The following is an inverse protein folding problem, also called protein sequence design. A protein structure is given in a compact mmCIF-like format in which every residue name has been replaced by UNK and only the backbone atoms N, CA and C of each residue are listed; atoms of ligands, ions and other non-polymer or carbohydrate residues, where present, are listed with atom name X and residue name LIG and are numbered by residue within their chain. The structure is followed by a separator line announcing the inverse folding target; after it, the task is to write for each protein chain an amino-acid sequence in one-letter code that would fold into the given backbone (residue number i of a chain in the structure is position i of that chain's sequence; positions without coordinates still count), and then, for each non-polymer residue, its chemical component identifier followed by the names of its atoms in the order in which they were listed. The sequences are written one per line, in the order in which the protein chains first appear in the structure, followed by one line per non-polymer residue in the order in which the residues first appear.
data_IF_009683019322
#
_entry.id   IF_009683019322
#
_cell.length_a   1.000
_cell.length_b   1.000
_cell.length_c   1.000
_cell.angle_alpha   90.00
_cell.angle_beta   90.00
_cell.angle_gamma   90.00
#
_symmetry.space_group_name_H-M   'P 1'
#
loop_
_entity.id
_entity.type
_entity.pdbx_description
1 polymer ?
#
# COMPACT_ATOMS: atom_id res chain seq x y z
N UNK A 1 2.80 -11.34 0.52
CA UNK A 1 1.41 -11.10 0.01
C UNK A 1 1.31 -10.32 -1.19
N UNK A 2 0.10 -10.10 -1.91
CA UNK A 2 -0.15 -10.05 -3.42
C UNK A 2 -0.89 -9.20 -3.86
N UNK A 3 -0.58 -8.77 -5.24
CA UNK A 3 -1.58 -7.13 -5.51
C UNK A 3 -2.37 -8.20 -6.56
N UNK A 4 -3.57 -7.99 -7.03
CA UNK A 4 -4.57 -7.86 -7.95
C UNK A 4 -5.05 -6.67 -8.44
N UNK A 5 -6.05 -6.61 -10.04
CA UNK A 5 -6.99 -5.33 -9.83
C UNK A 5 -7.15 -4.90 -8.70
N UNK A 6 -7.72 -4.18 -8.20
CA UNK A 6 -8.25 -3.41 -7.35
C UNK A 6 -8.20 -4.08 -5.82
N UNK A 7 -7.11 -5.24 -5.69
CA UNK A 7 -7.33 -5.93 -4.95
C UNK A 7 -5.94 -5.52 -3.87
N UNK A 8 -5.73 -5.70 -2.75
CA UNK A 8 -4.13 -5.67 -1.82
C UNK A 8 -4.59 -7.13 -1.24
N UNK A 9 -3.74 -8.23 -0.73
CA UNK A 9 -4.19 -9.09 0.00
C UNK A 9 -2.18 -9.69 0.74
N UNK A 10 -2.60 -8.83 2.03
CA UNK A 10 -2.04 -8.63 3.24
C UNK A 10 -2.07 -9.37 4.42
N UNK A 11 -1.16 -10.38 5.33
CA UNK A 11 -1.74 -11.05 6.99
C UNK A 11 -2.31 -9.22 7.46
N UNK A 12 -3.40 -10.16 8.25
CA UNK A 12 -3.87 -9.01 8.93
C UNK A 12 -2.59 -8.41 10.03
N UNK A 13 -1.85 -8.75 10.49
CA UNK A 13 -0.56 -7.87 11.16
C UNK A 13 0.79 -8.40 10.92
N UNK A 14 1.32 -7.79 11.46
CA UNK A 14 3.03 -7.99 11.46
C UNK A 14 4.07 -7.80 12.90
N UNK A 15 5.35 -8.30 13.39
CA UNK A 15 5.58 -7.84 14.44
C UNK A 15 6.11 -6.26 13.88
N UNK A 16 6.65 -5.06 14.46
CA UNK A 16 7.33 -3.64 14.96
C UNK A 16 8.43 -4.44 14.45
N UNK A 17 9.00 -3.26 14.12
CA UNK A 17 10.34 -3.28 13.79
C UNK A 17 10.74 -3.16 12.42
N UNK A 18 12.09 -4.04 12.09
CA UNK A 18 12.66 -4.06 10.39
C UNK A 18 11.59 -5.03 9.54
N UNK A 19 10.92 -5.14 8.78
CA UNK A 19 9.62 -5.79 8.42
C UNK A 19 10.07 -5.83 6.68
N UNK A 20 10.43 -7.03 6.35
CA UNK A 20 10.31 -7.39 4.75
C UNK A 20 8.49 -7.71 4.33
N UNK A 21 8.48 -6.84 3.17
CA UNK A 21 6.99 -7.00 2.42
C UNK A 21 7.45 -7.53 1.18
N UNK A 22 7.43 -9.00 0.98
CA UNK A 22 7.13 -9.66 0.22
C UNK A 22 5.99 -9.42 -1.18
N UNK A 23 6.04 -8.75 -1.96
CA UNK A 23 5.10 -8.50 -2.95
C UNK A 23 5.18 -9.12 -4.55
N UNK A 24 4.10 -10.20 -4.29
CA UNK A 24 3.83 -10.28 -5.75
C UNK A 24 2.56 -10.05 -6.33
N UNK A 25 2.98 -9.57 -7.76
CA UNK A 25 1.58 -9.05 -8.95
C UNK A 25 1.57 -10.21 -9.32
N UNK A 26 0.02 -10.83 -9.00
CA UNK A 26 -1.14 -12.05 -9.76
C UNK A 26 -1.84 -11.31 -10.52
N UNK A 27 -2.07 -10.07 -10.56
CA UNK A 27 -3.15 -9.10 -11.60
C UNK A 27 -2.57 -8.64 -13.15
N UNK A 28 -3.27 -8.74 -14.06
CA UNK A 28 -2.80 -8.23 -15.48
C UNK A 28 -2.05 -7.07 -15.77
N UNK A 29 -2.48 -5.85 -15.01
CA UNK A 29 -2.05 -4.69 -14.84
C UNK A 29 -1.02 -5.01 -14.05
N UNK A 30 0.03 -3.74 -14.31
CA UNK A 30 1.29 -2.94 -13.21
C UNK A 30 0.84 -2.71 -12.00
N UNK A 31 1.25 -2.82 -10.76
CA UNK A 31 0.89 -2.46 -9.13
C UNK A 31 2.01 -2.26 -8.89
N UNK A 32 2.10 -0.86 -7.54
CA UNK A 32 2.75 -0.31 -6.71
C UNK A 32 2.22 -0.51 -5.28
N UNK A 33 2.63 0.08 -4.70
CA UNK A 33 2.41 -0.15 -3.21
C UNK A 33 3.05 0.64 -2.14
N UNK A 34 1.95 1.55 -1.38
CA UNK A 34 2.43 2.11 -0.87
C UNK A 34 1.80 1.91 0.84
N UNK A 35 2.67 1.66 1.46
CA UNK A 35 2.17 1.75 3.19
C UNK A 35 2.64 3.39 3.96
N UNK A 36 0.78 3.69 4.33
CA UNK A 36 0.93 5.11 5.38
C UNK A 36 0.34 4.32 6.32
N UNK A 37 0.85 4.82 7.52
CA UNK A 37 0.40 4.74 8.94
C UNK A 37 -0.90 5.44 8.32
N UNK A 38 -2.15 4.75 9.05
CA UNK A 38 -3.46 4.89 8.76
C UNK A 38 -3.82 6.20 9.51
N UNK A 39 -4.64 6.69 8.65
CA UNK A 39 -5.36 8.38 9.00
C UNK A 39 -7.05 7.91 9.50
N UNK A 40 -7.43 8.63 10.48
CA UNK A 40 -8.75 8.76 11.20
C UNK A 40 -9.72 9.17 9.82
N UNK A 41 -9.78 9.85 9.39
CA UNK A 41 -10.61 10.38 8.61
C UNK A 41 -10.42 10.09 7.37
N UNK A 42 -9.81 8.55 6.98
CA UNK A 42 -9.10 7.99 5.07
C UNK A 42 -8.34 9.11 4.84
N UNK A 43 -7.36 8.42 3.36
CA UNK A 43 -6.53 9.31 2.95
C UNK A 43 -7.32 10.05 1.97
N UNK A 44 -6.93 11.64 1.75
CA UNK A 44 -7.00 12.49 1.24
C UNK A 44 -6.79 12.12 0.16
N UNK A 45 -7.77 12.56 -1.54
CA UNK A 45 -7.57 12.85 -2.86
C UNK A 45 -6.79 13.68 -3.56
N UNK A 46 -6.35 13.47 -4.42
CA UNK A 46 -6.21 14.96 -5.22
C UNK A 46 -7.19 15.42 -6.12
N UNK A 47 -6.44 16.53 -6.55
CA UNK A 47 -8.01 17.29 -7.37
C UNK A 47 -9.00 16.50 -8.55
N UNK A 48 -7.59 15.36 -9.38
CA UNK A 48 -8.56 14.88 -9.95
C UNK A 48 -9.45 13.73 -9.47
N UNK A 49 -9.48 13.38 -7.95
CA UNK A 49 -10.44 12.46 -6.98
C UNK A 49 -10.48 11.06 -8.27
N UNK A 50 -8.99 10.72 -9.01
CA UNK A 50 -8.71 9.48 -8.78
C UNK A 50 -7.48 8.66 -7.93
N UNK A 51 -6.41 9.50 -7.90
CA UNK A 51 -5.59 9.60 -6.82
C UNK A 51 -5.71 10.01 -5.29
N UNK A 52 -5.05 9.25 -4.59
CA UNK A 52 -4.89 9.46 -2.85
C UNK A 52 -3.50 10.89 -3.40
N UNK A 53 -3.66 11.97 -2.59
CA UNK A 53 -3.26 12.74 -2.07
C UNK A 53 -1.59 12.24 -1.00
N UNK A 54 -0.39 12.05 -2.11
CA UNK A 54 0.59 11.27 -1.40
C UNK A 54 1.71 12.35 -0.73
N UNK A 55 1.70 13.75 -1.56
CA UNK A 55 2.18 14.80 -0.73
C UNK A 55 1.39 15.02 0.41
N UNK A 56 0.19 15.13 0.69
CA UNK A 56 -0.06 15.49 2.34
C UNK A 56 -0.04 14.08 2.83
N UNK A 57 0.32 13.07 2.58
CA UNK A 57 0.36 11.71 3.35
C UNK A 57 2.19 11.76 3.60
N UNK A 58 3.09 12.38 2.69
CA UNK A 58 4.87 12.27 3.22
C UNK A 58 5.05 11.62 4.00
N UNK A 59 4.44 12.95 5.34
CA UNK A 59 5.21 12.42 6.79
C UNK A 59 4.87 11.39 7.52
N UNK A 60 3.76 10.52 7.01
CA UNK A 60 3.12 9.20 7.20
C UNK A 60 3.45 8.16 6.57
N UNK A 61 4.16 8.17 5.48
CA UNK A 61 4.56 7.26 4.28
C UNK A 61 5.50 6.55 5.07
N UNK A 62 5.66 5.45 4.95
CA UNK A 62 6.51 4.30 6.05
C UNK A 62 7.28 3.59 4.74
N UNK A 63 6.63 3.57 3.72
CA UNK A 63 7.51 2.57 2.20
C UNK A 63 6.59 2.87 1.15
N UNK A 64 7.36 2.72 -0.05
CA UNK A 64 6.98 2.52 -1.36
C UNK A 64 7.53 1.38 -2.06
N UNK A 65 6.66 0.87 -2.67
CA UNK A 65 7.25 0.01 -3.57
C UNK A 65 6.94 0.28 -5.18
N UNK A 66 7.75 0.85 -5.92
CA UNK A 66 7.59 1.36 -7.78
C UNK A 66 6.65 -0.11 -8.22
N UNK A 67 6.21 0.72 -9.00
CA UNK A 67 5.05 -0.20 -9.91
C UNK A 67 6.11 -1.70 -10.76
N UNK A 68 4.89 -2.61 -10.75
CA UNK A 68 5.91 -4.38 -10.91
C UNK A 68 4.77 -4.85 -11.63
N UNK A 69 5.31 -5.33 -13.21
CA UNK A 69 4.75 -5.57 -14.21
C UNK A 69 3.99 -7.10 -13.37
N UNK A 70 2.97 -7.89 -14.31
CA UNK A 70 2.68 -8.84 -13.87
C UNK A 70 3.24 -10.02 -14.06
N UNK A 71 3.27 -11.02 -12.62
CA UNK A 71 4.20 -11.97 -12.34
C UNK A 71 5.27 -11.59 -11.88
N UNK A 72 5.30 -10.48 -11.45
CA UNK A 72 6.32 -9.69 -10.97
C UNK A 72 6.86 -10.52 -9.07
N UNK A 73 7.75 -10.23 -8.69
CA UNK A 73 7.95 -10.33 -6.97
C UNK A 73 9.17 -9.16 -6.88
N UNK A 74 8.83 -8.52 -5.99
CA UNK A 74 9.22 -7.40 -5.52
C UNK A 74 9.45 -7.10 -3.46
N UNK A 75 10.43 -6.69 -3.27
CA UNK A 75 10.77 -6.68 -1.88
C UNK A 75 10.84 -5.56 -1.27
N UNK A 76 10.03 -5.14 -0.29
CA UNK A 76 9.78 -3.77 0.37
C UNK A 76 10.27 -3.96 1.58
N UNK A 77 11.47 -3.10 1.86
CA UNK A 77 11.95 -2.73 3.39
C UNK A 77 11.54 -1.96 4.38
N UNK A 78 10.70 -1.67 5.12
CA UNK A 78 10.41 -1.05 5.96
C UNK A 78 10.79 -0.92 7.06
N UNK A 79 10.81 -0.11 8.43
CA UNK A 79 10.89 -0.07 9.52
C UNK A 79 9.32 0.64 10.26
N UNK A 80 8.55 -0.57 10.76
CA UNK A 80 7.22 -0.12 11.30
C UNK A 80 7.33 -0.13 12.71
N UNK A 81 6.47 1.28 12.88
CA UNK A 81 6.56 1.09 14.75
C UNK A 81 4.83 0.63 14.86
N UNK A 82 5.06 0.37 16.52
CA UNK A 82 3.58 -0.45 16.29
C UNK A 82 2.42 0.92 16.01
N UNK A 83 1.08 0.34 15.72
CA UNK A 83 0.05 0.64 15.17
C UNK A 83 -0.71 0.40 14.08
N UNK A 84 -1.88 0.65 13.45
CA UNK A 84 -2.64 0.62 12.35
C UNK A 84 -2.00 1.34 11.11
N UNK A 85 -1.90 0.86 9.80
CA UNK A 85 -1.34 1.10 8.54
C UNK A 85 -2.22 0.57 7.40
N UNK A 86 -2.32 1.29 6.49
CA UNK A 86 -3.03 0.83 5.28
C UNK A 86 -1.90 1.06 4.18
N UNK A 87 -2.21 -0.29 3.31
CA UNK A 87 -1.15 -0.61 2.19
C UNK A 87 -2.45 -0.70 1.09
N UNK A 88 -1.96 0.51 -0.20
CA UNK A 88 -2.71 0.71 -1.34
C UNK A 88 -1.93 0.87 -2.46
N UNK A 89 -2.47 0.67 -3.38
CA UNK A 89 -1.78 0.92 -5.03
C UNK A 89 -2.84 2.58 -4.94
N UNK A 90 -1.58 3.89 -5.68
CA UNK A 90 -2.13 4.81 -6.53
C UNK A 90 -2.42 5.10 -7.71
N UNK A 91 -2.06 4.15 -8.83
CA UNK A 91 -2.20 3.76 -10.03
C UNK A 91 -3.83 5.02 -9.97
N UNK A 92 -4.23 5.29 -10.75
CA UNK A 92 -5.76 6.11 -11.32
C UNK A 92 -6.68 5.02 -11.05
N UNK A 93 -7.75 5.36 -10.04
CA UNK A 93 -8.85 4.40 -9.78
C UNK A 93 -8.32 3.64 -8.69
N UNK A 94 -7.33 3.04 -9.18
CA UNK A 94 -7.11 1.79 -8.20
C UNK A 94 -7.45 1.67 -6.75
N UNK A 95 -7.17 2.91 -5.78
CA UNK A 95 -8.14 2.89 -4.06
C UNK A 95 -9.21 2.78 -4.19
N UNK A 96 -9.59 3.66 -5.25
CA UNK A 96 -11.38 4.10 -4.78
C UNK A 96 -12.06 2.75 -5.57
N UNK A 97 -11.40 1.52 -6.48
CA UNK A 97 -11.73 0.47 -6.58
C UNK A 97 -11.62 -0.81 -5.90
N UNK A 98 -10.84 0.02 -4.81
CA UNK A 98 -10.74 -1.02 -3.42
C UNK A 98 -9.23 -1.58 -3.40
N UNK A 99 -8.43 -1.34 -3.91
CA UNK A 99 -6.98 -1.60 -4.01
C UNK A 99 -6.31 -1.27 -2.62
N UNK A 100 -6.78 -1.84 -1.65
CA UNK A 100 -6.03 -1.22 -0.66
C UNK A 100 -6.71 -2.06 0.67
N UNK A 101 -5.83 -2.37 1.91
CA UNK A 101 -6.09 -2.90 2.90
C UNK A 101 -5.73 -2.44 3.99
N UNK A 102 -5.73 -3.01 5.35
CA UNK A 102 -5.44 -3.00 6.61
C UNK A 102 -4.14 -3.64 7.22
N UNK A 103 -3.52 -2.99 7.90
CA UNK A 103 -2.14 -4.05 8.15
C UNK A 103 -2.17 -3.52 9.98
N UNK A 104 -1.84 -4.53 10.57
CA UNK A 104 -1.86 -3.98 11.93
C UNK A 104 -0.49 -4.61 12.36
N UNK A 105 0.31 -3.41 12.91
CA UNK A 105 2.15 -3.52 13.56
C UNK A 105 1.57 -3.92 14.88
N UNK A 106 2.59 -5.00 15.43
CA UNK A 106 2.23 -5.54 17.03
C UNK A 106 4.11 -4.90 17.87
#
# INVERSE_FOLDING_TARGET
MSERDFHVSAPASVPAGDVQLAVSNRGPEAHELIVVRAHASGLPLRADGLTVNEEALDPVIAGTLEPGDPGSRRDLQVHLVPGRYELFCNMSGHYLGGMHTDLVVR
#
